data_IF_830861590404
#
_entry.id   IF_830861590404
#
_cell.length_a   1.000
_cell.length_b   1.000
_cell.length_c   1.000
_cell.angle_alpha   90.00
_cell.angle_beta   90.00
_cell.angle_gamma   90.00
#
_symmetry.space_group_name_H-M   'P 1'
#
loop_
_entity.id
_entity.type
_entity.pdbx_description
1 polymer ?
#
# COMPACT_ATOMS: atom_id res chain seq x y z
N UNK A 1 -19.74 11.49 -0.88
CA UNK A 1 -18.10 11.12 -0.83
C UNK A 1 -18.04 9.81 -0.47
N UNK A 2 -17.46 9.12 -1.51
CA UNK A 2 -16.70 7.86 -1.18
C UNK A 2 -15.82 7.60 0.15
N UNK A 3 -15.69 6.48 0.65
CA UNK A 3 -15.04 6.21 1.36
C UNK A 3 -15.20 4.34 2.05
N UNK A 4 -14.08 4.15 2.24
CA UNK A 4 -13.74 2.81 3.01
C UNK A 4 -13.86 2.83 4.63
N UNK A 5 -15.42 2.59 4.42
CA UNK A 5 -15.94 2.27 5.84
C UNK A 5 -17.49 1.65 5.85
N UNK A 6 -17.49 1.24 6.86
CA UNK A 6 -19.24 0.82 7.47
C UNK A 6 -19.92 1.54 6.86
N UNK A 7 -20.24 2.92 7.01
CA UNK A 7 -21.22 3.61 6.61
C UNK A 7 -21.20 4.28 5.09
N UNK A 8 -20.02 3.19 3.97
CA UNK A 8 -20.20 4.01 2.72
C UNK A 8 -21.01 3.71 2.38
N UNK A 9 -22.09 4.10 1.10
CA UNK A 9 -22.74 3.82 0.42
C UNK A 9 -22.98 4.37 -0.90
N UNK A 10 -22.07 4.52 -1.30
CA UNK A 10 -21.42 5.13 -2.68
C UNK A 10 -20.47 3.94 -3.31
N UNK A 11 -20.84 3.74 -4.50
CA UNK A 11 -20.08 2.55 -5.49
C UNK A 11 -18.92 3.34 -5.74
N UNK A 12 -17.59 2.84 -6.06
CA UNK A 12 -16.66 3.16 -5.94
C UNK A 12 -16.63 3.14 -7.57
N UNK A 13 -16.20 4.26 -8.29
CA UNK A 13 -16.30 4.48 -9.98
C UNK A 13 -14.48 4.77 -10.29
N UNK A 14 -13.96 4.66 -11.19
CA UNK A 14 -12.37 4.70 -11.41
C UNK A 14 -12.32 6.18 -11.69
N UNK A 15 -11.18 6.29 -11.20
CA UNK A 15 -10.46 7.89 -11.21
C UNK A 15 -11.03 8.24 -9.40
N UNK A 16 -11.84 7.43 -8.97
CA UNK A 16 -12.15 7.99 -7.30
C UNK A 16 -11.40 7.80 -6.14
N UNK A 17 -10.47 9.07 -5.45
CA UNK A 17 -8.92 8.34 -4.70
C UNK A 17 -9.99 8.29 -2.99
N UNK A 18 -9.35 7.28 -2.47
CA UNK A 18 -9.17 7.50 -1.20
C UNK A 18 -8.26 6.90 -0.35
N UNK A 19 -8.40 6.97 1.36
CA UNK A 19 -7.52 6.64 2.27
C UNK A 19 -7.88 5.08 2.56
N UNK A 20 -6.50 4.28 2.56
CA UNK A 20 -6.68 3.05 3.17
C UNK A 20 -5.42 3.34 3.97
N UNK A 21 -6.49 3.01 5.32
CA UNK A 21 -6.09 3.64 6.29
C UNK A 21 -5.96 2.73 7.80
N UNK A 22 -5.85 1.58 7.36
CA UNK A 22 -6.28 0.27 9.01
C UNK A 22 -5.30 0.60 10.15
N UNK A 23 -5.39 0.60 11.33
CA UNK A 23 -5.07 1.32 12.66
C UNK A 23 -5.70 0.88 13.98
N UNK A 24 -4.69 0.29 14.89
CA UNK A 24 -5.11 -0.09 16.30
C UNK A 24 -4.46 1.15 17.15
N UNK A 25 -5.11 1.56 18.20
CA UNK A 25 -4.71 2.06 19.38
C UNK A 25 -5.03 1.19 20.35
N UNK A 26 -3.40 1.13 21.31
CA UNK A 26 -3.99 0.47 23.03
C UNK A 26 -3.77 1.66 24.02
N UNK A 27 -4.80 1.98 24.62
CA UNK A 27 -4.99 3.22 25.66
C UNK A 27 -3.66 2.87 26.47
N UNK A 28 -3.41 3.96 27.12
CA UNK A 28 -2.04 4.36 27.81
C UNK A 28 -0.80 3.85 27.38
N UNK A 29 -0.82 3.23 26.31
CA UNK A 29 0.41 2.31 25.76
C UNK A 29 1.03 3.04 23.95
N UNK A 30 0.22 2.57 23.14
CA UNK A 30 0.46 2.88 21.70
C UNK A 30 -0.28 2.71 20.79
N UNK A 31 -0.16 3.67 19.66
CA UNK A 31 -0.83 3.64 18.35
C UNK A 31 -0.26 3.17 17.26
N UNK A 32 -0.74 2.57 16.18
CA UNK A 32 -0.49 2.02 14.76
C UNK A 32 -1.57 2.22 13.98
N UNK A 33 -1.10 3.42 12.61
CA UNK A 33 -1.78 3.75 11.20
C UNK A 33 -0.71 3.28 10.57
N UNK A 34 -1.28 2.61 9.20
CA UNK A 34 -0.47 2.55 7.93
C UNK A 34 -1.60 3.22 7.22
N UNK A 35 -1.17 4.22 6.47
CA UNK A 35 -2.09 5.11 5.41
C UNK A 35 -1.17 5.12 4.32
N UNK A 36 -2.10 4.97 3.12
CA UNK A 36 -2.05 5.01 1.62
C UNK A 36 -3.04 5.90 1.13
N UNK A 37 -2.98 6.43 0.26
CA UNK A 37 -3.55 6.99 -0.90
C UNK A 37 -3.42 6.32 -1.90
N UNK A 38 -4.88 6.03 -2.69
CA UNK A 38 -5.14 4.91 -3.40
C UNK A 38 -5.79 5.31 -4.49
N UNK A 39 -5.72 5.00 -5.85
CA UNK A 39 -6.75 5.36 -6.94
C UNK A 39 -7.89 4.13 -7.89
N UNK A 40 -9.29 4.23 -7.67
CA UNK A 40 -9.70 3.29 -8.23
C UNK A 40 -9.17 2.87 -9.68
N UNK A 41 -8.96 1.87 -9.98
CA UNK A 41 -9.18 1.58 -11.39
C UNK A 41 -9.49 0.56 -12.33
N UNK A 42 -9.75 0.33 -13.41
CA UNK A 42 -10.34 -1.09 -14.08
C UNK A 42 -8.85 -2.17 -13.64
N UNK A 43 -9.23 -3.30 -13.72
CA UNK A 43 -8.56 -4.17 -13.16
C UNK A 43 -8.01 -5.33 -14.41
N UNK A 44 -6.98 -5.54 -14.61
CA UNK A 44 -6.56 -6.52 -16.00
C UNK A 44 -7.56 -7.54 -15.84
N UNK A 45 -7.88 -8.19 -16.81
CA UNK A 45 -8.76 -9.23 -16.98
C UNK A 45 -7.85 -10.28 -16.32
N UNK A 46 -8.48 -11.02 -15.63
CA UNK A 46 -7.79 -12.62 -14.83
C UNK A 46 -8.10 -13.52 -15.90
N UNK A 47 -7.21 -14.47 -16.09
CA UNK A 47 -7.20 -15.64 -16.90
C UNK A 47 -7.89 -16.54 -15.92
N UNK A 48 -8.93 -17.31 -16.53
CA UNK A 48 -10.21 -18.49 -16.22
C UNK A 48 -11.18 -17.30 -15.13
N UNK A 49 -11.30 -15.91 -15.55
CA UNK A 49 -11.90 -14.81 -14.60
C UNK A 49 -13.25 -14.73 -15.35
N UNK A 50 -14.54 -14.18 -15.07
CA UNK A 50 -15.94 -14.42 -15.83
C UNK A 50 -15.67 -13.09 -16.62
N UNK A 51 -16.56 -12.99 -17.75
CA UNK A 51 -16.46 -12.02 -18.60
C UNK A 51 -16.79 -10.72 -17.84
N UNK A 52 -16.74 -10.20 -16.52
CA UNK A 52 -17.16 -8.87 -15.92
C UNK A 52 -16.09 -7.88 -15.91
N UNK A 53 -16.36 -7.07 -16.12
CA UNK A 53 -14.78 -5.98 -16.00
C UNK A 53 -14.97 -5.54 -14.11
N UNK A 54 -13.71 -5.77 -13.74
CA UNK A 54 -13.55 -6.12 -12.30
C UNK A 54 -12.51 -4.31 -12.01
N UNK A 55 -12.20 -4.00 -10.77
CA UNK A 55 -12.01 -2.77 -10.46
C UNK A 55 -10.84 -3.60 -9.59
N UNK A 56 -9.52 -2.57 -9.39
CA UNK A 56 -8.42 -2.66 -8.50
C UNK A 56 -7.85 -1.61 -8.10
N UNK A 57 -7.22 -1.70 -7.18
CA UNK A 57 -6.57 -0.26 -6.30
C UNK A 57 -5.30 0.30 -7.35
N UNK A 58 -4.90 1.32 -7.78
CA UNK A 58 -3.70 1.77 -7.67
C UNK A 58 -3.16 2.43 -6.45
N UNK A 59 -2.02 2.00 -6.08
CA UNK A 59 -1.35 2.78 -4.56
C UNK A 59 -0.69 3.80 -5.48
N UNK A 60 -0.78 5.45 -4.79
CA UNK A 60 -0.45 6.49 -5.30
C UNK A 60 0.74 6.74 -3.80
N UNK A 61 0.38 6.31 -2.40
CA UNK A 61 1.35 6.63 -1.27
C UNK A 61 2.95 6.15 -2.04
N UNK A 62 3.95 6.60 -1.94
CA UNK A 62 5.03 5.99 -2.30
C UNK A 62 6.16 6.40 -1.15
N UNK A 63 6.15 5.64 0.40
CA UNK A 63 6.79 5.53 1.18
C UNK A 63 7.30 4.81 1.63
N UNK A 64 8.16 4.05 2.03
CA UNK A 64 8.50 2.95 2.81
C UNK A 64 7.75 2.42 4.37
N UNK A 65 7.00 1.35 4.61
CA UNK A 65 6.44 0.95 5.90
C UNK A 65 7.98 0.56 6.12
N UNK A 66 7.94 0.67 7.61
CA UNK A 66 9.04 0.22 8.98
C UNK A 66 8.82 -1.33 8.83
N UNK A 67 9.87 -1.77 8.71
CA UNK A 67 10.17 -3.13 8.27
C UNK A 67 10.19 -3.77 10.31
N UNK A 68 10.73 -2.55 10.79
CA UNK A 68 11.12 -3.02 12.20
C UNK A 68 10.10 -3.50 12.92
N UNK A 69 8.40 -3.19 12.53
CA UNK A 69 7.66 -3.79 13.54
C UNK A 69 7.13 -4.63 12.66
N UNK A 70 7.28 -5.38 11.80
CA UNK A 70 6.87 -6.24 10.50
C UNK A 70 7.18 -8.15 11.84
N UNK A 71 6.50 -8.44 12.00
CA UNK A 71 6.74 -10.07 12.52
C UNK A 71 6.69 -10.51 10.99
N UNK A 72 7.37 -11.29 10.29
CA UNK A 72 7.45 -11.50 9.28
C UNK A 72 6.79 -13.26 9.13
N UNK A 73 6.91 -13.49 10.42
CA UNK A 73 6.19 -14.69 10.41
C UNK A 73 4.62 -15.01 10.46
N UNK A 74 3.95 -13.93 10.40
CA UNK A 74 2.47 -13.93 10.45
C UNK A 74 2.17 -13.36 8.61
N UNK A 75 3.27 -12.88 7.87
CA UNK A 75 2.87 -12.77 6.04
C UNK A 75 2.67 -14.22 5.48
N UNK A 76 1.97 -14.13 4.82
CA UNK A 76 2.40 -15.31 3.82
C UNK A 76 2.64 -14.95 2.80
N UNK A 77 3.41 -15.92 2.01
CA UNK A 77 4.72 -15.70 0.78
C UNK A 77 3.98 -14.59 -0.37
N UNK A 78 2.70 -14.15 -0.20
CA UNK A 78 2.45 -13.34 -1.64
C UNK A 78 2.40 -12.09 -0.68
N UNK A 79 2.01 -11.81 0.60
CA UNK A 79 2.13 -10.82 1.15
C UNK A 79 3.60 -10.34 1.34
N UNK A 80 4.68 -10.87 1.72
CA UNK A 80 5.99 -10.72 1.80
C UNK A 80 6.49 -10.43 0.52
N UNK A 81 6.14 -11.23 -1.27
CA UNK A 81 6.54 -10.70 -1.82
C UNK A 81 5.50 -9.42 -2.17
N UNK A 82 4.60 -9.15 -2.38
CA UNK A 82 3.46 -7.68 -2.07
C UNK A 82 4.62 -6.56 -1.94
N UNK A 83 4.86 -6.69 -0.35
CA UNK A 83 5.70 -5.57 0.40
C UNK A 83 6.86 -4.99 -0.18
N UNK A 84 7.79 -6.49 -0.86
CA UNK A 84 8.98 -6.15 -1.29
C UNK A 84 9.48 -5.39 -2.60
N UNK A 85 8.41 -5.76 -3.48
CA UNK A 85 7.95 -5.37 -4.69
C UNK A 85 7.32 -3.45 -4.50
N UNK A 86 6.51 -3.45 -3.42
CA UNK A 86 6.31 -2.35 -3.14
C UNK A 86 7.57 -1.37 -2.52
N UNK A 87 8.07 -2.10 -1.71
CA UNK A 87 9.63 -1.00 -1.48
C UNK A 87 10.72 -1.20 -2.36
N UNK A 88 10.66 -1.69 -3.80
CA UNK A 88 11.40 -1.80 -4.75
C UNK A 88 10.87 -0.59 -5.28
N UNK A 89 9.36 -0.69 -5.94
CA UNK A 89 8.73 0.83 -6.82
C UNK A 89 8.89 2.05 -6.15
N UNK A 90 9.25 1.81 -4.56
CA UNK A 90 9.19 3.11 -3.40
C UNK A 90 11.00 3.59 -4.16
N UNK A 91 11.64 2.48 -4.02
CA UNK A 91 13.16 2.60 -4.42
C UNK A 91 13.61 3.35 -5.65
N UNK A 92 12.68 2.65 -6.63
CA UNK A 92 13.30 2.92 -7.88
C UNK A 92 12.27 4.58 -8.62
N UNK A 93 10.62 4.96 -7.87
CA UNK A 93 10.53 5.89 -8.10
C UNK A 93 10.97 7.31 -7.30
N UNK A 94 11.09 7.23 -5.92
CA UNK A 94 11.41 8.35 -5.10
C UNK A 94 12.59 8.25 -4.93
N UNK A 95 13.71 7.33 -5.03
CA UNK A 95 15.07 7.74 -5.33
C UNK A 95 15.75 8.73 -5.72
N UNK A 96 15.54 8.69 -7.15
CA UNK A 96 16.40 9.80 -8.03
C UNK A 96 15.62 11.12 -7.38
N UNK A 97 14.58 11.30 -6.66
CA UNK A 97 14.01 12.60 -6.39
C UNK A 97 15.00 13.41 -5.16
N UNK A 98 15.82 12.26 -4.28
CA UNK A 98 16.00 12.52 -3.38
C UNK A 98 17.58 13.45 -3.40
N UNK A 99 17.96 13.65 -2.07
CA UNK A 99 19.23 13.52 -2.36
C UNK A 99 20.28 12.56 -1.97
N UNK A 100 21.94 12.09 -1.61
CA UNK A 100 22.53 10.97 -1.54
C UNK A 100 22.11 10.31 -0.49
N UNK A 101 21.75 11.01 0.82
CA UNK A 101 22.03 10.24 2.24
C UNK A 101 20.50 10.26 2.46
N UNK A 102 19.86 10.79 1.71
CA UNK A 102 18.51 9.74 1.93
C UNK A 102 18.46 8.62 0.88
N UNK A 103 18.84 9.11 -0.29
CA UNK A 103 18.93 7.88 -1.34
C UNK A 103 19.05 6.35 -0.14
N UNK A 104 20.32 6.75 0.09
CA UNK A 104 20.71 5.35 0.87
C UNK A 104 20.09 5.16 2.01
N UNK A 105 19.61 5.95 2.44
CA UNK A 105 18.92 5.53 3.94
C UNK A 105 17.65 4.85 3.01
N UNK A 106 17.25 5.24 2.10
CA UNK A 106 15.78 4.62 1.45
C UNK A 106 16.12 3.12 0.70
N UNK A 107 17.33 2.91 0.18
CA UNK A 107 17.87 1.86 0.28
C UNK A 107 17.87 0.58 1.22
N UNK A 108 17.87 1.32 2.01
CA UNK A 108 18.39 0.52 3.48
C UNK A 108 17.06 0.36 4.13
N UNK A 109 15.56 1.48 3.93
CA UNK A 109 14.32 1.16 4.24
C UNK A 109 13.58 0.15 3.54
N UNK A 110 14.06 0.29 2.25
CA UNK A 110 13.25 -0.75 1.41
C UNK A 110 13.60 -1.96 0.94
N UNK A 111 14.78 -2.38 1.79
CA UNK A 111 15.78 -3.92 1.57
C UNK A 111 14.65 -4.64 1.88
N UNK A 112 14.47 -5.88 0.65
CA UNK A 112 13.87 -6.95 0.98
C UNK A 112 13.44 -7.74 2.49
N UNK A 113 12.51 -8.19 3.09
CA UNK A 113 12.16 -9.11 4.13
C UNK A 113 12.90 -10.49 3.97
#
# INVERSE_FOLDING_TARGET
PQRLSRLGEAVLEPGMILSNEPGYYRDGAFGIRIENLVAVQVAPELPGGDAREMLEFETLTLAPIDRRLIVAELLSAVERAWLDAYHARVAREIGPLVGPTTRDWLARACAPL
#
